data_IF_942657330270
#
_entry.id   IF_942657330270
#
_cell.length_a   1.000
_cell.length_b   1.000
_cell.length_c   1.000
_cell.angle_alpha   90.00
_cell.angle_beta   90.00
_cell.angle_gamma   90.00
#
_symmetry.space_group_name_H-M   'P 1'
#
loop_
_entity.id
_entity.type
_entity.pdbx_description
1 polymer ?
#
# COMPACT_ATOMS: atom_id res chain seq x y z
N UNK A 1 1.50 -38.99 56.08
CA UNK A 1 0.46 -37.80 55.28
C UNK A 1 0.74 -36.68 55.81
N UNK A 2 0.73 -35.95 54.56
CA UNK A 2 0.55 -35.52 53.47
C UNK A 2 0.22 -34.26 52.61
N UNK A 3 1.42 -33.84 52.12
CA UNK A 3 0.95 -32.92 50.98
C UNK A 3 -0.35 -31.92 51.46
N UNK A 4 0.08 -30.50 51.17
CA UNK A 4 0.66 -30.25 49.68
C UNK A 4 0.63 -28.48 50.23
N UNK A 5 1.75 -27.60 49.64
CA UNK A 5 1.87 -26.32 48.89
C UNK A 5 0.85 -25.66 48.20
N UNK A 6 0.50 -24.03 48.88
CA UNK A 6 0.21 -23.76 47.70
C UNK A 6 1.01 -22.37 47.78
N UNK A 7 1.50 -22.36 46.52
CA UNK A 7 2.45 -20.62 46.83
C UNK A 7 1.81 -19.71 46.29
N UNK A 8 1.38 -18.55 47.00
CA UNK A 8 1.35 -16.66 46.32
C UNK A 8 1.56 -16.63 45.26
N UNK A 9 1.04 -16.36 44.26
CA UNK A 9 1.78 -15.43 42.99
C UNK A 9 0.76 -14.85 42.40
N UNK A 10 0.74 -13.49 42.72
CA UNK A 10 0.11 -11.96 41.88
C UNK A 10 0.93 -12.10 41.07
N UNK A 11 0.40 -12.00 40.05
CA UNK A 11 0.87 -10.95 38.64
C UNK A 11 0.02 -10.46 38.19
N UNK A 12 0.16 -9.11 38.49
CA UNK A 12 -0.37 -7.72 37.55
C UNK A 12 0.99 -7.86 36.68
N UNK A 13 0.84 -7.88 35.33
CA UNK A 13 1.82 -7.02 34.41
C UNK A 13 1.12 -7.27 33.11
N UNK A 14 0.55 -6.25 32.86
CA UNK A 14 -0.38 -5.22 31.88
C UNK A 14 -0.54 -6.42 30.63
N UNK A 15 -1.85 -6.24 30.08
CA UNK A 15 -2.43 -6.91 29.12
C UNK A 15 -1.87 -7.14 28.04
N UNK A 16 -0.60 -7.94 27.62
CA UNK A 16 -0.60 -7.96 26.20
C UNK A 16 -1.47 -9.21 25.69
N UNK A 17 -1.96 -8.38 24.69
CA UNK A 17 -3.20 -8.96 23.92
C UNK A 17 -2.26 -9.79 22.58
N UNK A 18 -2.00 -10.75 22.62
CA UNK A 18 -1.28 -11.60 21.11
C UNK A 18 -2.46 -11.59 20.43
N UNK A 19 -2.48 -10.56 19.55
CA UNK A 19 -3.35 -10.56 18.24
C UNK A 19 -2.24 -11.58 17.13
N UNK A 20 -2.73 -12.23 16.50
CA UNK A 20 -2.55 -13.35 15.51
C UNK A 20 -2.36 -12.48 14.39
N UNK A 21 -0.70 -12.07 13.71
CA UNK A 21 -1.31 -11.64 12.36
C UNK A 21 -1.89 -11.93 11.26
N UNK A 22 -2.38 -11.50 10.62
CA UNK A 22 -3.24 -11.58 9.38
C UNK A 22 -2.45 -13.18 8.70
N UNK A 23 -2.71 -13.93 7.94
CA UNK A 23 -2.96 -14.66 7.11
C UNK A 23 -2.58 -13.55 5.49
N UNK A 24 -1.34 -14.13 4.44
CA UNK A 24 -1.29 -13.47 3.41
C UNK A 24 -2.54 -12.83 2.54
N UNK A 25 -3.87 -13.79 2.53
CA UNK A 25 -4.93 -13.26 1.87
C UNK A 25 -5.94 -12.29 2.99
N UNK A 26 -5.71 -12.25 4.03
CA UNK A 26 -6.69 -11.27 4.96
C UNK A 26 -5.69 -10.17 4.75
N UNK A 27 -4.47 -10.60 4.65
CA UNK A 27 -4.05 -8.60 4.30
C UNK A 27 -4.13 -7.99 3.30
N UNK A 28 -4.23 -9.14 2.04
CA UNK A 28 -4.92 -8.59 1.15
C UNK A 28 -6.53 -7.71 0.85
N UNK A 29 -6.80 -8.33 1.74
CA UNK A 29 -8.19 -8.14 2.06
C UNK A 29 -8.81 -6.61 2.39
N UNK A 30 -7.33 -6.67 3.60
CA UNK A 30 -7.27 -5.98 4.50
C UNK A 30 -6.76 -4.34 3.81
N UNK A 31 -6.02 -4.72 3.12
CA UNK A 31 -6.00 -3.26 2.27
C UNK A 31 -6.71 -2.96 1.47
N UNK A 32 -7.51 -3.70 0.55
CA UNK A 32 -8.74 -3.37 -0.15
C UNK A 32 -9.96 -2.64 0.60
N UNK A 33 -10.14 -2.97 1.78
CA UNK A 33 -11.08 -2.30 2.56
C UNK A 33 -10.85 -1.40 3.31
N UNK A 34 -8.74 -1.14 3.66
CA UNK A 34 -8.80 0.14 4.06
C UNK A 34 -8.58 1.19 2.97
N UNK A 35 -8.22 1.05 1.62
CA UNK A 35 -7.81 1.81 0.67
C UNK A 35 -9.48 2.77 0.06
N UNK A 36 -10.34 1.77 0.71
CA UNK A 36 -12.08 1.68 0.18
C UNK A 36 -12.76 2.67 0.91
N UNK A 37 -12.04 2.44 2.55
CA UNK A 37 -12.59 3.53 3.60
C UNK A 37 -12.02 4.40 3.34
N UNK A 38 -10.49 4.91 3.21
CA UNK A 38 -9.99 6.28 3.11
C UNK A 38 -10.58 6.74 1.99
N UNK A 39 -11.34 5.98 1.18
CA UNK A 39 -12.07 6.88 -0.35
C UNK A 39 -11.29 7.62 -1.25
N UNK A 40 -9.32 7.29 -0.96
CA UNK A 40 -8.48 7.81 -1.53
C UNK A 40 -7.08 6.74 -1.73
N UNK A 41 -6.75 7.13 -3.20
CA UNK A 41 -5.40 6.56 -2.90
C UNK A 41 -4.23 6.69 -1.96
N UNK A 42 -3.83 5.71 -1.54
CA UNK A 42 -2.83 5.97 -0.35
C UNK A 42 -1.37 5.62 -0.63
N UNK A 43 -0.65 6.16 -0.01
CA UNK A 43 1.21 6.06 -0.55
C UNK A 43 1.49 5.18 0.13
N UNK A 44 2.88 4.39 -0.21
CA UNK A 44 3.75 3.07 0.75
C UNK A 44 3.99 3.51 2.02
N UNK A 45 4.27 4.81 2.11
CA UNK A 45 4.41 5.82 3.79
C UNK A 45 3.19 5.55 4.40
N UNK A 46 1.78 5.87 3.88
CA UNK A 46 0.59 5.57 4.87
C UNK A 46 0.40 3.92 4.85
N UNK A 47 0.58 3.35 3.79
CA UNK A 47 0.31 1.97 3.94
C UNK A 47 1.16 1.09 5.40
N UNK A 48 2.46 1.42 4.47
CA UNK A 48 3.37 0.94 6.10
C UNK A 48 3.24 1.25 7.56
N UNK A 49 3.07 2.70 7.79
CA UNK A 49 1.98 3.04 9.19
C UNK A 49 0.77 2.72 9.18
N UNK A 50 -0.22 1.95 8.48
CA UNK A 50 -1.37 1.71 8.94
C UNK A 50 -1.39 -0.11 9.29
N UNK A 51 -0.48 -0.40 8.16
CA UNK A 51 -0.14 -2.44 8.57
C UNK A 51 1.04 -2.55 9.23
N UNK A 52 1.74 -1.16 10.33
CA UNK A 52 2.91 -1.97 11.26
C UNK A 52 2.30 -2.44 12.28
N UNK A 53 2.92 -3.53 12.51
CA UNK A 53 2.33 -4.35 13.81
C UNK A 53 1.46 -5.61 13.03
N UNK A 54 0.73 -5.69 12.52
CA UNK A 54 0.56 -6.73 11.26
C UNK A 54 0.99 -6.88 10.43
N UNK A 55 1.80 -6.68 9.55
CA UNK A 55 2.72 -7.19 8.44
C UNK A 55 3.49 -6.01 8.43
N UNK A 56 5.42 -7.15 7.62
CA UNK A 56 6.23 -6.51 7.54
C UNK A 56 6.54 -6.19 6.13
N UNK A 57 7.29 -5.14 5.69
CA UNK A 57 7.43 -4.53 4.49
C UNK A 57 6.98 -5.44 3.23
N UNK A 58 7.67 -6.47 3.70
CA UNK A 58 7.74 -7.65 2.48
C UNK A 58 6.95 -8.25 1.95
N UNK A 59 5.64 -8.77 3.09
CA UNK A 59 4.90 -8.92 3.22
C UNK A 59 3.81 -8.11 2.61
N UNK A 60 3.69 -7.47 2.86
CA UNK A 60 3.06 -6.01 2.41
C UNK A 60 3.36 -5.62 1.23
N UNK A 61 4.47 -5.25 0.66
CA UNK A 61 5.37 -5.13 -1.04
C UNK A 61 4.46 -6.42 -1.52
N UNK A 62 4.39 -8.05 -1.12
CA UNK A 62 3.83 -8.82 -1.49
C UNK A 62 1.99 -8.67 -2.23
N UNK A 63 1.91 -8.44 -1.10
CA UNK A 63 0.03 -8.29 -0.91
C UNK A 63 -0.25 -7.03 -2.23
N UNK A 64 0.17 -6.49 -2.00
CA UNK A 64 -0.11 -4.87 -3.08
C UNK A 64 0.16 -5.58 -4.58
N UNK A 65 1.66 -6.30 -4.45
CA UNK A 65 1.70 -7.43 -6.17
C UNK A 65 0.61 -8.13 -6.66
N UNK A 66 0.37 -8.67 -5.52
CA UNK A 66 -0.64 -9.75 -5.83
C UNK A 66 -2.14 -8.92 -6.25
N UNK A 67 -2.58 -7.67 -5.50
CA UNK A 67 -3.42 -7.38 -5.69
C UNK A 67 -3.48 -6.44 -7.09
N UNK A 68 -1.96 -6.23 -7.89
CA UNK A 68 -2.09 -5.19 -9.26
C UNK A 68 -2.04 -6.35 -9.89
N UNK A 69 -1.75 -7.42 -9.96
CA UNK A 69 -1.78 -8.46 -10.83
C UNK A 69 -2.95 -8.65 -11.91
N UNK A 70 -4.00 -8.93 -10.11
CA UNK A 70 -5.38 -9.37 -10.41
C UNK A 70 -6.11 -7.89 -10.35
N UNK A 71 -5.56 -6.82 -11.08
CA UNK A 71 -6.44 -5.52 -11.08
C UNK A 71 -7.37 -5.02 -9.67
N UNK A 72 -7.40 -5.54 -8.95
CA UNK A 72 -7.69 -5.33 -7.42
C UNK A 72 -7.54 -3.91 -7.03
N UNK A 73 -6.22 -3.70 -7.09
CA UNK A 73 -5.99 -1.86 -6.71
C UNK A 73 -5.04 -1.96 -8.29
N UNK A 74 -4.62 -0.53 -8.21
CA UNK A 74 -3.85 0.45 -9.15
C UNK A 74 -2.67 1.37 -8.36
N UNK A 75 -1.59 1.16 -9.51
CA UNK A 75 -0.72 2.12 -8.84
C UNK A 75 -0.36 3.08 -9.72
N UNK A 76 -0.66 4.40 -9.05
CA UNK A 76 -0.50 5.81 -9.79
C UNK A 76 0.46 5.99 -9.93
N UNK A 77 0.90 7.52 -10.65
CA UNK A 77 1.95 8.35 -11.10
C UNK A 77 3.22 8.74 -10.25
N UNK A 78 2.50 8.52 -8.86
CA UNK A 78 3.43 9.06 -8.03
C UNK A 78 3.57 8.03 -6.81
N UNK A 79 3.04 7.03 -7.34
CA UNK A 79 3.31 5.40 -6.57
C UNK A 79 2.63 5.52 -5.45
N UNK A 80 1.39 6.18 -5.40
CA UNK A 80 0.11 5.57 -4.07
C UNK A 80 -0.48 4.84 -5.23
N UNK A 81 -1.12 4.04 -3.92
CA UNK A 81 -2.53 2.82 -4.78
C UNK A 81 -3.58 3.04 -4.19
N UNK A 82 -4.37 2.80 -5.28
CA UNK A 82 -5.89 2.79 -5.31
C UNK A 82 -6.88 1.73 -5.65
N UNK A 83 -8.01 2.06 -5.49
CA UNK A 83 -8.77 0.84 -6.30
C UNK A 83 -8.80 1.23 -7.79
N UNK A 84 -9.72 0.59 -8.72
CA UNK A 84 -9.99 0.82 -10.34
C UNK A 84 -11.01 1.92 -10.19
N UNK A 85 -10.76 2.59 -10.87
CA UNK A 85 -11.76 4.21 -11.12
C UNK A 85 -11.06 5.04 -10.23
N UNK A 86 -10.66 4.94 -9.56
CA UNK A 86 -9.67 6.40 -8.48
C UNK A 86 -9.11 7.04 -9.17
N UNK A 87 -8.57 6.86 -10.62
CA UNK A 87 -7.50 7.23 -11.19
C UNK A 87 -8.45 8.73 -12.32
N UNK A 88 -9.54 8.38 -12.28
CA UNK A 88 -10.05 9.31 -13.21
C UNK A 88 -10.32 10.70 -12.60
N UNK A 89 -10.53 10.66 -11.31
CA UNK A 89 -10.44 12.25 -11.02
C UNK A 89 -8.83 12.22 -9.79
N UNK A 90 -8.15 11.63 -9.82
CA UNK A 90 -6.62 11.72 -9.08
C UNK A 90 -5.94 12.34 -9.80
N UNK A 91 -5.68 13.94 -8.60
CA UNK A 91 -4.39 14.64 -9.21
C UNK A 91 -3.32 14.49 -8.48
N UNK A 92 -2.10 13.84 -8.94
CA UNK A 92 -1.24 13.53 -8.75
C UNK A 92 -0.22 14.53 -7.39
N UNK A 93 0.17 14.33 -6.61
CA UNK A 93 0.67 15.33 -5.55
C UNK A 93 1.87 15.63 -5.69
N UNK A 94 3.06 15.03 -6.48
CA UNK A 94 3.69 15.18 -6.83
C UNK A 94 4.37 14.50 -8.17
N UNK A 95 4.99 14.91 -9.20
CA UNK A 95 4.91 14.37 -10.36
C UNK A 95 6.62 13.29 -9.97
N UNK A 96 7.15 12.51 -10.18
CA UNK A 96 8.08 11.94 -9.80
C UNK A 96 9.03 11.89 -10.91
N UNK A 97 10.83 12.02 -10.99
CA UNK A 97 11.34 12.21 -11.99
C UNK A 97 11.84 10.27 -12.49
N UNK A 98 11.92 9.46 -11.67
CA UNK A 98 11.62 8.05 -11.50
C UNK A 98 10.72 7.34 -11.17
N UNK A 99 10.08 6.64 -12.09
CA UNK A 99 8.98 5.46 -11.67
C UNK A 99 9.14 4.54 -11.34
N UNK A 100 9.43 3.62 -10.43
CA UNK A 100 9.71 1.95 -10.51
C UNK A 100 8.77 1.47 -9.98
N UNK A 101 7.27 1.46 -10.94
CA UNK A 101 6.50 0.33 -10.43
C UNK A 101 6.35 -0.83 -10.14
N UNK A 102 5.77 -1.42 -8.67
CA UNK A 102 6.00 -2.85 -8.62
C UNK A 102 5.07 -3.92 -9.65
N UNK A 103 4.43 -3.32 -10.30
CA UNK A 103 4.00 -4.53 -11.56
C UNK A 103 4.32 -3.31 -12.94
N UNK A 104 5.43 -3.42 -13.29
CA UNK A 104 5.73 -2.95 -14.36
C UNK A 104 4.98 -2.84 -15.81
N UNK A 105 4.60 -3.72 -16.47
CA UNK A 105 3.57 -4.08 -17.05
C UNK A 105 2.03 -3.58 -17.31
N UNK A 106 1.66 -3.57 -16.03
CA UNK A 106 0.04 -3.36 -15.88
C UNK A 106 0.46 -1.49 -15.56
N UNK A 107 1.24 -1.46 -15.17
CA UNK A 107 1.41 0.20 -14.98
C UNK A 107 1.74 0.96 -16.40
N UNK A 108 2.86 0.00 -17.48
CA UNK A 108 2.85 0.83 -18.47
C UNK A 108 1.89 0.84 -19.55
N UNK A 109 0.70 -0.37 -19.43
CA UNK A 109 -0.99 -0.61 -20.06
C UNK A 109 -1.76 0.79 -19.21
N UNK A 110 -1.09 1.13 -18.44
CA UNK A 110 -2.31 1.91 -17.88
C UNK A 110 -2.03 3.42 -18.18
N UNK A 111 -0.47 3.53 -18.09
CA UNK A 111 -0.19 5.21 -18.06
C UNK A 111 1.14 5.73 -18.90
N UNK A 112 1.00 4.41 -19.64
CA UNK A 112 2.03 4.79 -20.94
C UNK A 112 1.85 5.94 -21.74
N UNK A 113 0.34 5.40 -22.32
CA UNK A 113 0.13 7.09 -22.99
C UNK A 113 -0.07 8.69 -22.63
N UNK A 114 -0.46 8.09 -21.35
CA UNK A 114 -0.32 9.71 -20.69
C UNK A 114 1.03 10.02 -20.31
N UNK A 115 1.94 9.43 -19.75
CA UNK A 115 3.45 9.80 -19.83
C UNK A 115 4.01 10.20 -20.80
N UNK A 116 3.85 9.57 -21.88
CA UNK A 116 4.62 10.02 -22.99
C UNK A 116 3.53 11.63 -23.56
N UNK A 117 2.41 11.54 -23.17
CA UNK A 117 1.40 13.01 -23.78
C UNK A 117 2.55 13.93 -22.98
N UNK A 118 3.17 13.91 -21.86
CA UNK A 118 3.01 14.88 -20.67
C UNK A 118 4.62 15.13 -20.79
N UNK A 119 5.76 13.90 -21.47
CA UNK A 119 6.94 13.94 -21.50
C UNK A 119 7.16 14.80 -23.26
N UNK A 120 6.45 14.97 -24.25
CA UNK A 120 6.04 15.39 -25.27
C UNK A 120 5.51 17.03 -25.29
N UNK A 121 4.76 17.36 -24.58
CA UNK A 121 4.20 18.60 -23.53
C UNK A 121 5.13 19.64 -22.44
N UNK A 122 5.94 18.60 -22.15
CA UNK A 122 7.00 19.37 -21.14
C UNK A 122 8.02 19.93 -21.99
N UNK A 123 8.30 19.11 -22.98
CA UNK A 123 9.83 19.31 -23.80
C UNK A 123 9.37 20.34 -24.88
N UNK A 124 8.12 21.29 -25.89
CA UNK A 124 7.49 21.99 -25.85
C UNK A 124 7.29 22.79 -24.84
N UNK A 125 6.89 23.10 -24.18
CA UNK A 125 7.28 24.41 -23.31
C UNK A 125 8.60 24.85 -22.93
N UNK A 126 9.51 23.69 -22.90
CA UNK A 126 10.76 24.36 -22.52
C UNK A 126 11.51 25.01 -23.98
N UNK A 127 11.11 24.64 -25.51
CA UNK A 127 11.58 25.00 -26.51
C UNK A 127 10.80 26.56 -26.98
N UNK A 128 9.60 26.73 -25.80
CA UNK A 128 8.92 28.03 -26.42
C UNK A 128 10.12 29.22 -25.46
N UNK A 129 10.00 28.94 -24.14
CA UNK A 129 11.01 30.22 -23.54
C UNK A 129 12.01 29.80 -23.55
N UNK A 130 13.02 29.33 -24.47
CA UNK A 130 14.30 29.68 -25.04
C UNK A 130 13.99 31.29 -26.33
#
# INVERSE_FOLDING_TARGET
MGERVKLKVVYEDEDIVVMQAPDDKELEKLILETIKEKGRPLSWRELRQIFSGLAGEDRLRKALINLIEREEIIEMVDGSFGLPGMERNYVPRKLKKRIRPLVAKKFRERWGTYLARLRHSKRYLEKKGS
#
